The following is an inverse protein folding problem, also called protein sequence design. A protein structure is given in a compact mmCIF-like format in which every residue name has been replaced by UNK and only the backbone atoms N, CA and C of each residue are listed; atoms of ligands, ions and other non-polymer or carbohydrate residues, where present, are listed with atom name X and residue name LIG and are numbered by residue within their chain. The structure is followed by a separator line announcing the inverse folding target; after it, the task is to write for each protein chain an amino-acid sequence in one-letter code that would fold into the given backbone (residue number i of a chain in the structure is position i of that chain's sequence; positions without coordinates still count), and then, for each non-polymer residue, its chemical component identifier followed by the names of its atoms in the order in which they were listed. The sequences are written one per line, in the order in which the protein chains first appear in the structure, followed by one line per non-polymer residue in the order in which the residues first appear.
data_IF_330260363791
#
_entry.id   IF_330260363791
#
_cell.length_a   1.000
_cell.length_b   1.000
_cell.length_c   1.000
_cell.angle_alpha   90.00
_cell.angle_beta   90.00
_cell.angle_gamma   90.00
#
_symmetry.space_group_name_H-M   'P 1'
#
loop_
_entity.id
_entity.type
_entity.pdbx_description
1 polymer ?
#
# COMPACT_ATOMS: atom_id res chain seq x y z
N UNK A 1 20.74 -23.29 -1.86
CA UNK A 1 20.01 -22.90 -3.36
C UNK A 1 19.77 -21.14 -2.74
N UNK A 2 21.02 -20.22 -2.84
CA UNK A 2 20.26 -18.88 -3.09
C UNK A 2 19.07 -18.91 -3.96
N UNK A 3 18.10 -18.59 -2.91
CA UNK A 3 16.89 -18.07 -3.90
C UNK A 3 17.27 -16.83 -4.62
N UNK A 4 17.38 -16.74 -6.10
CA UNK A 4 17.26 -15.31 -6.62
C UNK A 4 16.34 -14.68 -6.96
N UNK A 5 16.47 -13.21 -5.79
CA UNK A 5 15.37 -12.55 -6.20
C UNK A 5 15.67 -11.39 -7.11
N UNK A 6 14.16 -10.82 -7.44
CA UNK A 6 14.09 -10.20 -8.51
C UNK A 6 14.92 -8.69 -8.14
N UNK A 7 15.04 -8.34 -6.36
CA UNK A 7 15.52 -6.83 -5.84
C UNK A 7 17.37 -7.37 -5.78
N UNK A 8 17.63 -8.47 -6.48
CA UNK A 8 19.30 -8.73 -6.51
C UNK A 8 19.32 -8.82 -7.75
N UNK A 9 18.82 -8.29 -8.47
CA UNK A 9 18.82 -8.24 -10.02
C UNK A 9 19.86 -6.58 -10.15
N UNK A 10 20.72 -6.65 -11.08
CA UNK A 10 21.87 -5.34 -11.67
C UNK A 10 20.08 -4.56 -12.24
N UNK A 11 20.32 -3.21 -12.00
CA UNK A 11 19.42 -1.85 -12.47
C UNK A 11 19.23 -2.40 -14.63
N UNK A 12 20.36 -2.56 -14.99
CA UNK A 12 19.85 -3.02 -16.43
C UNK A 12 19.03 -4.20 -16.86
N UNK A 13 19.36 -4.96 -15.88
CA UNK A 13 18.22 -6.23 -16.33
C UNK A 13 16.71 -5.79 -16.37
N UNK A 14 16.49 -4.96 -15.06
CA UNK A 14 15.27 -4.55 -14.33
C UNK A 14 14.95 -3.59 -15.70
N UNK A 15 15.56 -3.10 -16.22
CA UNK A 15 15.59 -2.20 -17.13
C UNK A 15 14.94 -2.55 -18.70
N UNK A 16 15.94 -3.72 -18.98
CA UNK A 16 15.16 -4.80 -20.16
C UNK A 16 14.27 -5.44 -19.67
N UNK A 17 13.91 -5.68 -18.45
CA UNK A 17 12.41 -6.44 -18.21
C UNK A 17 10.89 -5.73 -18.49
N UNK A 18 11.52 -4.20 -17.87
CA UNK A 18 10.67 -3.32 -18.26
C UNK A 18 10.24 -3.08 -19.62
N UNK A 19 10.71 -3.20 -20.70
CA UNK A 19 10.75 -3.00 -22.05
C UNK A 19 9.51 -4.20 -22.44
N UNK A 20 9.35 -4.82 -22.01
CA UNK A 20 8.68 -6.26 -22.26
C UNK A 20 7.71 -5.99 -21.56
N UNK A 21 7.04 -5.12 -20.53
CA UNK A 21 5.86 -4.87 -19.62
C UNK A 21 4.94 -3.50 -20.18
N UNK A 22 3.45 -4.10 -20.09
CA UNK A 22 3.21 -2.87 -20.98
C UNK A 22 3.10 -1.95 -19.30
N UNK A 23 2.49 -0.26 -19.58
CA UNK A 23 2.45 0.50 -18.67
C UNK A 23 2.03 0.17 -17.58
N UNK A 24 0.98 -0.47 -17.79
CA UNK A 24 0.42 -0.67 -16.12
C UNK A 24 1.26 -1.81 -15.28
N UNK A 25 1.65 -2.35 -15.70
CA UNK A 25 3.43 -3.76 -15.18
C UNK A 25 4.25 -3.07 -14.84
N UNK A 26 4.95 -2.11 -16.02
CA UNK A 26 5.99 -0.68 -15.37
C UNK A 26 5.44 -0.16 -13.82
N UNK A 27 4.21 0.46 -14.07
CA UNK A 27 3.56 1.30 -12.82
C UNK A 27 3.13 0.47 -11.39
N UNK A 28 2.77 -0.80 -11.67
CA UNK A 28 2.96 -1.77 -10.56
C UNK A 28 4.55 -2.10 -9.91
N UNK A 29 5.21 -1.96 -10.91
CA UNK A 29 6.69 -2.67 -10.06
C UNK A 29 7.42 -1.60 -9.84
N UNK A 30 6.98 -0.43 -10.40
CA UNK A 30 7.02 1.24 -9.41
C UNK A 30 6.81 1.22 -8.26
N UNK A 31 5.59 0.95 -7.98
CA UNK A 31 4.79 0.95 -6.69
C UNK A 31 5.20 -0.46 -5.67
N UNK A 32 6.02 -1.72 -5.93
CA UNK A 32 5.82 -2.32 -5.39
C UNK A 32 7.42 -2.16 -4.07
N UNK A 33 8.35 -1.49 -4.59
CA UNK A 33 9.55 -1.21 -3.51
C UNK A 33 10.18 0.38 -4.55
N UNK A 34 10.50 0.94 -3.63
CA UNK A 34 11.42 2.15 -3.89
C UNK A 34 12.64 2.22 -4.56
N UNK A 35 12.87 1.11 -4.73
CA UNK A 35 14.13 0.61 -5.59
C UNK A 35 14.15 0.57 -7.19
N UNK A 36 12.90 -0.14 -7.23
CA UNK A 36 12.22 0.06 -8.43
C UNK A 36 11.54 0.91 -9.00
N UNK A 37 11.34 2.17 -8.11
CA UNK A 37 10.84 3.09 -8.05
C UNK A 37 11.78 4.08 -9.02
N UNK A 38 13.11 4.18 -8.69
CA UNK A 38 14.19 4.79 -9.06
C UNK A 38 14.87 4.26 -10.11
N UNK A 39 14.62 3.03 -10.74
CA UNK A 39 15.17 2.80 -11.84
C UNK A 39 14.27 2.86 -13.07
N UNK A 40 13.06 3.03 -12.40
CA UNK A 40 12.09 2.02 -13.80
C UNK A 40 11.82 3.54 -14.29
N UNK A 41 11.93 4.19 -15.42
CA UNK A 41 10.93 4.95 -16.23
C UNK A 41 9.85 6.11 -15.78
N UNK A 42 9.62 7.11 -16.46
CA UNK A 42 8.41 7.49 -16.02
C UNK A 42 7.31 7.06 -17.24
N UNK A 43 5.85 6.33 -16.36
CA UNK A 43 5.02 5.92 -17.05
C UNK A 43 4.20 7.04 -18.14
N UNK A 44 4.26 6.76 -19.53
CA UNK A 44 3.49 7.68 -20.55
C UNK A 44 1.94 7.68 -19.26
N UNK A 45 1.14 9.03 -19.38
CA UNK A 45 -0.01 9.49 -19.42
C UNK A 45 -0.73 7.54 -19.70
N UNK A 46 -1.07 6.96 -18.99
CA UNK A 46 -2.00 5.75 -19.05
C UNK A 46 -3.72 6.34 -18.90
N UNK A 47 -3.92 7.46 -19.66
CA UNK A 47 -5.34 7.79 -19.52
C UNK A 47 -6.09 7.36 -20.66
N UNK A 48 -5.40 6.58 -21.90
CA UNK A 48 -5.80 6.22 -23.10
C UNK A 48 -5.51 4.30 -22.91
N UNK A 49 -4.79 4.06 -22.39
CA UNK A 49 -4.58 2.40 -22.60
C UNK A 49 -5.66 2.11 -21.81
N UNK A 50 -6.31 0.88 -22.69
CA UNK A 50 -7.20 -0.19 -22.38
C UNK A 50 -6.59 -0.84 -21.46
N UNK A 51 -7.03 -1.29 -19.71
CA UNK A 51 -6.87 -2.24 -18.72
C UNK A 51 -6.69 -3.69 -19.54
N UNK A 52 -5.31 -4.43 -19.31
CA UNK A 52 -5.63 -5.73 -19.27
C UNK A 52 -6.53 -6.22 -18.71
N UNK A 53 -6.87 -7.69 -19.23
CA UNK A 53 -7.31 -8.62 -18.61
C UNK A 53 -7.52 -9.18 -17.02
N UNK A 54 -5.54 -9.09 -17.44
CA UNK A 54 -4.95 -8.93 -15.76
C UNK A 54 -5.48 -8.12 -14.52
N UNK A 55 -5.40 -6.80 -15.43
CA UNK A 55 -5.69 -5.34 -14.01
C UNK A 55 -6.63 -5.60 -13.86
N UNK A 56 -7.53 -5.88 -14.97
CA UNK A 56 -9.10 -6.32 -14.56
C UNK A 56 -9.21 -7.09 -13.39
N UNK A 57 -8.98 -8.13 -13.56
CA UNK A 57 -8.52 -9.68 -12.23
C UNK A 57 -8.05 -9.30 -11.15
N UNK A 58 -6.69 -7.97 -11.34
CA UNK A 58 -6.17 -7.58 -10.16
C UNK A 58 -7.19 -6.44 -9.51
N UNK A 59 -7.71 -5.61 -9.76
CA UNK A 59 -8.77 -4.30 -9.29
C UNK A 59 -9.97 -5.39 -8.73
N UNK A 60 -10.70 -6.51 -9.45
CA UNK A 60 -11.49 -6.92 -8.96
C UNK A 60 -11.23 -7.92 -7.78
N UNK A 61 -10.10 -8.51 -7.91
CA UNK A 61 -9.83 -9.09 -6.52
C UNK A 61 -9.21 -8.08 -5.54
N UNK A 62 -8.88 -6.74 -6.13
CA UNK A 62 -8.66 -6.16 -4.81
C UNK A 62 -9.75 -5.35 -3.92
N UNK A 63 -11.20 -5.09 -5.11
CA UNK A 63 -12.03 -4.38 -4.92
C UNK A 63 -13.04 -5.25 -3.82
N UNK A 64 -12.97 -6.70 -4.48
CA UNK A 64 -13.78 -8.11 -4.05
C UNK A 64 -13.70 -7.83 -2.15
N UNK A 65 -14.71 -7.74 -1.86
CA UNK A 65 -14.73 -7.83 -0.32
C UNK A 65 -14.51 -8.96 -0.32
N UNK A 66 -12.71 -9.45 0.59
CA UNK A 66 -12.41 -10.44 1.45
C UNK A 66 -14.10 -10.46 2.31
N UNK A 67 -14.70 -11.72 2.90
CA UNK A 67 -15.39 -11.84 3.39
C UNK A 67 -14.88 -12.30 4.91
N UNK A 68 -13.66 -11.58 5.78
CA UNK A 68 -13.83 -11.20 7.16
C UNK A 68 -15.02 -11.29 7.86
N UNK A 69 -14.83 -11.83 8.34
CA UNK A 69 -16.27 -11.26 10.01
C UNK A 69 -16.40 -10.24 9.81
N UNK A 70 -17.43 -9.62 9.61
CA UNK A 70 -17.94 -8.60 10.07
C UNK A 70 -17.28 -7.16 10.99
N UNK A 71 -16.64 -7.77 11.74
CA UNK A 71 -15.88 -7.32 13.08
C UNK A 71 -14.09 -7.08 12.18
N UNK A 72 -13.96 -7.70 11.34
CA UNK A 72 -12.42 -7.48 10.59
C UNK A 72 -12.41 -6.88 9.32
N UNK A 73 -10.97 -6.35 9.03
CA UNK A 73 -11.22 -5.77 7.84
C UNK A 73 -9.42 -6.14 7.57
N UNK A 74 -8.76 -6.02 6.18
CA UNK A 74 -7.66 -6.20 5.67
C UNK A 74 -7.31 -4.68 5.06
N UNK A 75 -5.61 -4.81 6.10
CA UNK A 75 -5.27 -3.29 5.66
C UNK A 75 -4.49 -3.10 4.35
N UNK A 76 -4.65 -1.90 3.88
CA UNK A 76 -3.98 -1.90 2.11
C UNK A 76 -2.91 -1.94 2.20
N UNK A 77 -2.33 -1.68 3.14
CA UNK A 77 -0.81 -1.61 2.67
C UNK A 77 0.34 -3.03 3.75
N UNK A 78 0.31 -3.42 4.62
CA UNK A 78 0.60 -3.96 5.20
C UNK A 78 -0.23 -5.71 4.53
N UNK A 79 -1.33 -5.76 3.97
CA UNK A 79 -2.28 -6.74 3.57
C UNK A 79 -2.53 -8.12 4.67
N UNK A 80 -2.57 -7.53 6.05
CA UNK A 80 -3.08 -8.47 7.35
C UNK A 80 -4.62 -8.20 7.16
N UNK A 81 -5.09 -8.72 8.17
CA UNK A 81 -6.65 -8.86 8.38
C UNK A 81 -6.16 -8.71 9.90
N UNK A 82 -7.35 -7.47 10.37
CA UNK A 82 -6.90 -7.02 12.05
C UNK A 82 -8.73 -6.96 11.88
N UNK A 83 -9.29 -6.52 13.85
CA UNK A 83 -10.47 -6.31 14.05
C UNK A 83 -10.72 -4.67 13.83
N UNK A 84 -11.86 -4.34 13.45
CA UNK A 84 -12.42 -3.27 13.01
C UNK A 84 -11.60 -2.18 14.30
N UNK A 85 -11.38 -2.14 15.26
CA UNK A 85 -10.77 -1.45 16.40
C UNK A 85 -9.69 -0.94 15.69
N UNK A 86 -9.05 -1.19 15.43
CA UNK A 86 -7.50 -1.22 14.46
C UNK A 86 -7.67 -0.24 13.79
N UNK A 87 -8.59 0.19 13.13
CA UNK A 87 -8.80 0.97 11.69
C UNK A 87 -9.00 2.61 12.17
N UNK A 88 -8.74 2.85 13.39
CA UNK A 88 -9.16 4.26 13.88
C UNK A 88 -7.29 4.74 14.27
N UNK A 89 -7.66 6.05 13.94
CA UNK A 89 -5.91 6.12 14.42
C UNK A 89 -5.68 6.30 16.41
N UNK A 90 -6.87 6.85 16.73
CA UNK A 90 -6.80 6.70 18.02
C UNK A 90 -6.47 5.50 18.86
N UNK A 91 -6.17 4.17 18.06
CA UNK A 91 -5.30 3.06 18.11
C UNK A 91 -4.05 2.72 17.55
N UNK A 92 -3.75 3.66 17.43
CA UNK A 92 -2.16 3.72 17.38
C UNK A 92 -1.48 4.28 17.62
N UNK A 93 -0.04 3.83 18.09
CA UNK A 93 1.03 3.77 19.30
C UNK A 93 1.42 5.43 19.02
N UNK A 94 0.91 5.74 17.70
CA UNK A 94 1.68 7.39 17.64
C UNK A 94 0.36 8.55 18.28
N UNK A 95 -0.34 7.79 18.32
CA UNK A 95 -1.74 8.92 19.34
C UNK A 95 -1.51 8.33 21.05
N UNK A 96 -0.80 7.99 21.35
CA UNK A 96 -0.51 8.36 22.83
C UNK A 96 -1.21 8.98 23.82
N UNK A 97 -2.05 9.09 24.57
CA UNK A 97 -2.35 10.04 25.19
C UNK A 97 -1.41 11.05 25.73
N UNK A 98 -0.77 12.31 25.93
CA UNK A 98 -0.03 12.95 26.55
C UNK A 98 -0.33 13.07 27.73
N UNK A 99 0.13 12.05 28.36
CA UNK A 99 -0.01 12.76 30.16
C UNK A 99 0.02 14.13 30.47
N UNK A 100 -0.30 14.99 30.97
CA UNK A 100 -0.24 15.61 31.92
C UNK A 100 -0.93 17.06 31.76
N UNK A 101 -1.92 17.41 32.96
CA UNK A 101 -2.14 18.32 32.71
C UNK A 101 -3.92 18.45 32.91
N UNK A 102 -4.81 18.95 33.90
CA UNK A 102 -6.07 18.92 33.70
C UNK A 102 -6.11 20.57 32.39
N UNK A 103 -6.98 20.14 31.51
CA UNK A 103 -8.06 20.40 30.97
C UNK A 103 -8.15 20.46 29.49
N UNK A 104 -8.99 19.27 28.68
CA UNK A 104 -9.75 19.71 27.72
C UNK A 104 -8.75 19.21 26.81
N UNK A 105 -8.44 17.59 26.98
CA UNK A 105 -7.65 16.48 25.72
C UNK A 105 -8.31 16.85 23.86
N UNK A 106 -8.01 17.73 23.66
CA UNK A 106 -9.16 17.69 22.10
C UNK A 106 -7.91 16.64 21.16
N UNK A 107 -8.19 15.35 21.57
CA UNK A 107 -7.37 14.52 20.49
C UNK A 107 -7.60 14.44 19.18
N UNK A 108 -6.75 14.95 18.78
CA UNK A 108 -7.27 15.47 16.88
C UNK A 108 -7.19 14.09 16.49
N UNK A 109 -7.96 13.55 16.39
CA UNK A 109 -8.28 12.21 15.44
C UNK A 109 -8.23 12.32 14.46
N UNK A 110 -7.06 12.16 13.78
CA UNK A 110 -6.89 11.87 12.25
C UNK A 110 -7.87 10.73 11.78
N UNK A 111 -8.61 11.51 10.76
CA UNK A 111 -9.60 10.20 9.88
C UNK A 111 -8.07 9.18 9.12
N UNK A 112 -8.38 7.93 9.25
CA UNK A 112 -7.31 7.01 8.61
C UNK A 112 -8.28 6.80 7.20
N UNK A 113 -7.04 6.76 6.29
CA UNK A 113 -7.65 6.47 4.88
C UNK A 113 -8.05 4.60 5.06
N UNK A 114 -9.50 4.68 3.95
CA UNK A 114 -10.18 3.64 4.07
C UNK A 114 -9.26 2.26 4.18
N UNK A 115 -9.51 1.58 4.95
CA UNK A 115 -8.42 -0.08 5.08
C UNK A 115 -7.27 0.33 5.53
N UNK A 116 -6.39 1.60 6.22
CA UNK A 116 -5.78 1.64 6.83
C UNK A 116 -5.55 1.39 8.13
N UNK A 117 -4.66 0.33 8.16
CA UNK A 117 -4.66 0.07 10.33
C UNK A 117 -3.80 1.32 10.50
N UNK A 118 -3.84 1.20 12.06
CA UNK A 118 -3.66 2.42 12.62
C UNK A 118 -1.71 1.79 13.23
N UNK A 119 -1.37 0.76 12.82
CA UNK A 119 0.31 0.63 13.04
C UNK A 119 0.90 1.64 11.96
N UNK A 120 -0.12 2.02 10.59
CA UNK A 120 1.00 2.36 9.47
C UNK A 120 0.71 4.08 9.65
N UNK A 121 0.17 4.98 10.82
CA UNK A 121 -0.55 6.33 10.42
C UNK A 121 0.87 7.20 10.96
N UNK A 122 1.92 6.79 11.57
CA UNK A 122 3.37 7.59 11.54
C UNK A 122 4.34 7.47 10.08
N UNK A 123 3.71 6.52 9.25
CA UNK A 123 4.43 6.86 7.64
C UNK A 123 3.74 7.32 6.81
N UNK A 124 2.86 7.73 7.33
CA UNK A 124 1.79 8.94 6.50
C UNK A 124 1.83 9.85 6.16
N UNK A 125 2.94 10.40 6.92
CA UNK A 125 3.55 11.93 7.31
C UNK A 125 4.70 12.24 6.18
#
# INVERSE_FOLDING_TARGET
SAATSLLSLPPELILEISDFLPPDGVLALKLTRRNFNKILPLVPSLEDAPFSDCTHLAIRTYLSRSEPKPSHLRCIRCKTVYPLSVFKSSSSPACAPLAVGQDTQQIDVVELPQRLCAWHVGSLA
#
